data_IF_869678784543
#
_entry.id   IF_869678784543
#
_cell.length_a   1.000
_cell.length_b   1.000
_cell.length_c   1.000
_cell.angle_alpha   90.00
_cell.angle_beta   90.00
_cell.angle_gamma   90.00
#
_symmetry.space_group_name_H-M   'P 1'
#
loop_
_entity.id
_entity.type
_entity.pdbx_description
1 polymer ?
#
# COMPACT_ATOMS: atom_id res chain seq x y z
N UNK A 1 -1.41 -23.38 13.01
CA UNK A 1 -2.18 -24.01 12.47
C UNK A 1 -3.52 -23.43 13.79
N UNK A 2 -4.16 -23.80 12.40
CA UNK A 2 -5.95 -23.09 12.79
C UNK A 2 -6.96 -23.93 13.58
N UNK A 3 -7.82 -23.09 14.35
CA UNK A 3 -8.59 -23.93 15.21
C UNK A 3 -9.81 -24.77 13.63
N UNK A 4 -10.04 -25.42 14.37
CA UNK A 4 -10.98 -26.42 13.21
C UNK A 4 -12.17 -25.80 13.44
N UNK A 5 -13.55 -25.68 12.17
CA UNK A 5 -14.23 -25.03 12.41
C UNK A 5 -15.39 -25.79 13.43
N UNK A 6 -15.49 -26.78 13.39
CA UNK A 6 -16.50 -27.04 14.23
C UNK A 6 -16.00 -26.40 16.10
N UNK A 7 -15.19 -26.45 16.13
CA UNK A 7 -14.99 -26.09 17.39
C UNK A 7 -15.15 -24.39 17.49
N UNK A 8 -14.57 -23.57 16.71
CA UNK A 8 -15.10 -22.69 16.41
C UNK A 8 -16.51 -22.47 16.20
N UNK A 9 -17.27 -22.91 15.41
CA UNK A 9 -19.10 -22.86 15.37
C UNK A 9 -19.32 -23.05 16.56
N UNK A 10 -18.88 -23.91 17.42
CA UNK A 10 -19.37 -24.40 19.27
C UNK A 10 -19.00 -23.31 20.08
N UNK A 11 -17.78 -22.63 20.13
CA UNK A 11 -17.60 -21.42 20.82
C UNK A 11 -18.41 -20.20 20.64
N UNK A 12 -18.62 -19.79 19.15
CA UNK A 12 -19.39 -18.90 18.95
C UNK A 12 -21.06 -18.76 19.22
N UNK A 13 -21.16 -20.19 19.00
CA UNK A 13 -22.52 -20.38 19.79
C UNK A 13 -23.41 -20.49 18.23
N UNK A 14 -22.74 -20.11 17.07
CA UNK A 14 -23.97 -20.00 15.72
C UNK A 14 -23.81 -21.22 15.09
N UNK A 15 -24.37 -21.77 14.29
CA UNK A 15 -24.63 -22.60 13.06
C UNK A 15 -23.98 -22.78 11.98
N UNK A 16 -23.26 -23.85 11.37
CA UNK A 16 -22.25 -24.26 10.72
C UNK A 16 -23.03 -23.42 9.26
N UNK A 17 -24.12 -23.40 9.30
CA UNK A 17 -24.96 -22.52 8.34
C UNK A 17 -24.60 -21.17 8.05
N UNK A 18 -24.64 -20.45 9.42
CA UNK A 18 -24.32 -18.88 9.31
C UNK A 18 -22.66 -18.61 9.23
N UNK A 19 -21.87 -19.87 9.72
CA UNK A 19 -20.31 -19.80 9.20
C UNK A 19 -20.06 -19.72 7.71
N UNK A 20 -20.81 -20.94 7.00
CA UNK A 20 -19.89 -20.35 5.68
C UNK A 20 -20.81 -19.36 4.97
N UNK A 21 -21.71 -18.87 5.41
CA UNK A 21 -23.03 -17.92 4.62
C UNK A 21 -21.45 -16.58 5.15
N UNK A 22 -21.16 -16.01 6.28
CA UNK A 22 -20.39 -15.31 6.27
C UNK A 22 -18.95 -15.79 5.78
N UNK A 23 -18.55 -16.53 5.35
CA UNK A 23 -16.90 -16.94 5.24
C UNK A 23 -17.59 -16.54 3.84
N UNK A 24 -18.27 -16.52 3.25
CA UNK A 24 -18.58 -16.54 1.68
C UNK A 24 -18.70 -15.11 1.76
N UNK A 25 -19.15 -14.25 2.10
CA UNK A 25 -19.68 -13.01 2.34
C UNK A 25 -18.19 -12.17 2.09
N UNK A 26 -17.15 -12.56 3.42
CA UNK A 26 -16.16 -11.81 4.03
C UNK A 26 -15.07 -12.53 3.59
N UNK A 27 -14.97 -13.94 3.13
CA UNK A 27 -13.57 -13.92 3.07
C UNK A 27 -12.57 -13.28 1.45
N UNK A 28 -13.46 -13.22 0.71
CA UNK A 28 -13.23 -11.80 -0.69
C UNK A 28 -12.88 -10.98 -0.30
N UNK A 29 -13.24 -9.93 0.72
CA UNK A 29 -13.40 -8.94 1.57
C UNK A 29 -12.08 -8.23 1.74
N UNK A 30 -11.60 -8.97 2.74
CA UNK A 30 -10.21 -9.60 3.23
C UNK A 30 -8.93 -9.41 2.08
N UNK A 31 -9.20 -10.68 1.25
CA UNK A 31 -8.33 -10.32 0.11
C UNK A 31 -8.63 -9.01 -0.69
N UNK A 32 -9.65 -8.71 -1.38
CA UNK A 32 -9.84 -7.37 -1.85
C UNK A 32 -8.97 -6.00 -1.33
N UNK A 33 -9.12 -5.84 0.33
CA UNK A 33 -8.46 -5.00 0.90
C UNK A 33 -7.43 -5.20 0.68
N UNK A 34 -6.20 -6.63 0.91
CA UNK A 34 -4.91 -7.05 1.03
C UNK A 34 -4.29 -6.35 -0.73
N UNK A 35 -5.30 -6.81 -1.59
CA UNK A 35 -5.08 -6.29 -2.86
C UNK A 35 -5.18 -4.68 -3.23
N UNK A 36 -5.57 -4.23 -2.58
CA UNK A 36 -5.57 -2.51 -2.82
C UNK A 36 -4.70 -1.38 -1.76
N UNK A 37 -4.52 -2.39 -0.40
CA UNK A 37 -3.34 -2.06 0.41
C UNK A 37 -1.77 -2.11 -0.77
N UNK A 38 -1.81 -3.48 -1.48
CA UNK A 38 -0.63 -4.11 -1.93
C UNK A 38 -0.15 -2.88 -2.92
N UNK A 39 -1.40 -2.26 -3.79
CA UNK A 39 -1.08 -1.35 -4.71
C UNK A 39 -1.12 -0.05 -4.47
N UNK A 40 -1.29 0.46 -3.59
CA UNK A 40 -1.00 1.51 -2.71
C UNK A 40 0.40 1.62 -2.43
N UNK A 41 0.92 0.25 -1.98
CA UNK A 41 2.46 0.54 -1.66
C UNK A 41 3.18 0.27 -2.57
N UNK A 42 2.74 -0.24 -3.58
CA UNK A 42 3.60 -0.48 -4.50
C UNK A 42 3.96 1.17 -5.49
N UNK A 43 2.24 1.75 -5.48
CA UNK A 43 2.62 3.29 -6.83
C UNK A 43 3.59 3.85 -5.26
N UNK A 44 2.91 4.08 -3.90
CA UNK A 44 3.77 5.05 -3.10
C UNK A 44 5.19 5.17 -3.02
N UNK A 45 5.76 3.74 -3.50
CA UNK A 45 6.95 3.17 -3.78
C UNK A 45 7.53 3.81 -5.37
N UNK A 46 7.00 3.46 -6.39
CA UNK A 46 7.28 4.47 -7.39
C UNK A 46 7.42 6.01 -7.21
N UNK A 47 6.56 6.47 -6.84
CA UNK A 47 6.32 7.54 -6.91
C UNK A 47 7.51 8.57 -6.23
N UNK A 48 7.89 7.90 -4.82
CA UNK A 48 8.87 8.03 -3.70
C UNK A 48 10.43 7.93 -5.10
N UNK A 49 10.63 7.07 -5.50
CA UNK A 49 11.47 7.28 -6.53
C UNK A 49 11.42 7.90 -7.60
N UNK A 50 10.40 8.21 -7.79
CA UNK A 50 10.51 9.54 -9.12
C UNK A 50 10.48 10.94 -8.51
N UNK A 51 10.31 11.25 -7.13
CA UNK A 51 10.58 12.23 -6.76
C UNK A 51 12.05 12.30 -6.23
N UNK A 52 12.85 11.45 -5.97
CA UNK A 52 13.62 11.65 -5.57
C UNK A 52 15.20 11.60 -6.48
N UNK A 53 14.30 11.07 -7.84
CA UNK A 53 15.59 11.46 -9.11
C UNK A 53 15.03 12.71 -9.69
N UNK A 54 13.43 13.32 -9.51
CA UNK A 54 13.25 14.76 -10.15
C UNK A 54 13.90 15.70 -9.05
N UNK A 55 14.04 14.88 -7.60
CA UNK A 55 14.75 16.13 -6.66
C UNK A 55 16.69 16.66 -6.99
N UNK A 56 17.60 15.31 -7.23
CA UNK A 56 18.17 14.93 -7.66
C UNK A 56 18.78 15.95 -9.26
N UNK A 57 17.43 15.86 -10.15
CA UNK A 57 17.98 16.24 -11.40
C UNK A 57 17.65 17.87 -11.58
N UNK A 58 17.12 18.05 -10.47
CA UNK A 58 16.60 19.69 -9.98
C UNK A 58 17.69 20.16 -9.65
N UNK A 59 18.57 19.46 -8.44
CA UNK A 59 19.30 20.44 -7.85
C UNK A 59 21.00 20.10 -8.14
N UNK A 60 20.76 19.35 -9.45
CA UNK A 60 21.96 19.32 -10.60
C UNK A 60 21.40 20.59 -11.32
N UNK A 61 20.69 20.85 -11.91
CA UNK A 61 20.34 21.86 -12.96
C UNK A 61 20.70 23.12 -12.50
N UNK A 62 20.11 23.23 -10.93
CA UNK A 62 20.37 24.44 -10.00
C UNK A 62 21.97 24.91 -9.97
N UNK A 63 22.74 23.63 -9.30
CA UNK A 63 23.65 23.87 -9.65
C UNK A 63 24.49 24.53 -11.15
N UNK A 64 24.49 23.91 -12.08
CA UNK A 64 24.68 24.21 -13.12
C UNK A 64 24.15 25.49 -13.30
N UNK A 65 23.46 26.17 -12.86
CA UNK A 65 22.71 27.44 -13.50
C UNK A 65 23.29 28.56 -12.56
N UNK A 66 23.39 28.30 -11.75
CA UNK A 66 24.25 29.19 -10.34
C UNK A 66 26.17 29.00 -10.90
N UNK A 67 26.60 28.39 -11.59
CA UNK A 67 27.95 28.18 -11.93
C UNK A 67 28.12 29.08 -13.06
N UNK A 68 26.78 28.76 -14.34
CA UNK A 68 26.88 29.53 -15.46
C UNK A 68 26.52 30.76 -15.06
N UNK A 69 25.87 31.10 -14.24
CA UNK A 69 25.65 32.86 -13.92
C UNK A 69 26.37 33.20 -12.39
N UNK A 70 26.95 33.59 -12.35
CA UNK A 70 27.73 33.93 -11.31
C UNK A 70 27.24 35.48 -10.64
N UNK A 71 26.38 35.48 -10.57
CA UNK A 71 25.81 37.46 -10.21
C UNK A 71 24.14 37.70 -10.80
N UNK A 72 22.99 36.96 -10.77
CA UNK A 72 21.83 36.96 -10.58
C UNK A 72 21.28 37.27 -9.33
N UNK A 73 21.77 37.63 -8.41
CA UNK A 73 20.85 38.27 -6.82
C UNK A 73 21.58 39.24 -6.77
N UNK A 74 20.72 40.20 -7.83
CA UNK A 74 20.21 41.46 -6.96
C UNK A 74 19.07 41.85 -6.30
#
# INVERSE_FOLDING_TARGET
MGMPVADLIRQLGISEMTYYRWKKKYAGLESDQVRELKQVLDENTRLKKLVAELSLDKAVLQDVLSKKFPGHRS
#
